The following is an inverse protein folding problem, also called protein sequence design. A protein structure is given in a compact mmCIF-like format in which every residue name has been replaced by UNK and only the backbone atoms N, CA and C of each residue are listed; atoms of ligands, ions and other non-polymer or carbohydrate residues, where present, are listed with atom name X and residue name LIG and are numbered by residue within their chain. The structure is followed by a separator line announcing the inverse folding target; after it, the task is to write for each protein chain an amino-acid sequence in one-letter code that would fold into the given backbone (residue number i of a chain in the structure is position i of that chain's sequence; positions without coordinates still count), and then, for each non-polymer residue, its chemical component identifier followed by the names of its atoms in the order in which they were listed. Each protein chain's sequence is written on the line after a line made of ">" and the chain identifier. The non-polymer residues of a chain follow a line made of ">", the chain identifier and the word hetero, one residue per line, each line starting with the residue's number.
data_IF_926993984775
#
_entry.id   IF_926993984775
#
_cell.length_a   1.000
_cell.length_b   1.000
_cell.length_c   1.000
_cell.angle_alpha   90.00
_cell.angle_beta   90.00
_cell.angle_gamma   90.00
#
_symmetry.space_group_name_H-M   'P 1'
#
loop_
_entity.id
_entity.type
_entity.pdbx_description
1 polymer ?
#
# COMPACT_ATOMS: atom_id res chain seq x y z
N UNK A 1 -13.59 3.99 12.52
CA UNK A 1 -12.74 5.22 13.35
C UNK A 1 -11.31 5.14 13.88
N UNK A 2 -11.76 3.97 15.20
CA UNK A 2 -9.64 3.20 15.60
C UNK A 2 -9.18 3.35 15.17
N UNK A 3 -8.95 2.52 13.95
CA UNK A 3 -7.84 2.53 12.93
C UNK A 3 -7.02 3.65 12.66
N UNK A 4 -8.11 4.43 12.34
CA UNK A 4 -7.83 6.17 11.79
C UNK A 4 -7.03 6.77 12.78
N UNK A 5 -7.32 6.92 14.49
CA UNK A 5 -7.25 7.48 15.32
C UNK A 5 -5.30 6.71 15.89
N UNK A 6 -5.62 5.41 15.49
CA UNK A 6 -4.31 4.58 15.79
C UNK A 6 -3.20 4.96 14.98
N UNK A 7 -3.40 5.04 13.30
CA UNK A 7 -2.83 5.46 12.10
C UNK A 7 -2.48 6.89 12.95
N UNK A 8 -3.17 7.46 13.07
CA UNK A 8 -2.76 8.95 13.07
C UNK A 8 -2.01 9.35 14.27
N UNK A 9 -2.40 9.01 15.65
CA UNK A 9 -1.65 8.71 16.62
C UNK A 9 0.20 8.81 16.06
N UNK A 10 0.35 7.14 16.12
CA UNK A 10 1.44 6.54 16.09
C UNK A 10 2.54 6.48 15.31
N UNK A 11 1.60 6.75 13.68
CA UNK A 11 2.45 6.35 12.32
C UNK A 11 2.04 5.09 11.57
N UNK A 12 3.09 5.13 10.47
CA UNK A 12 3.58 3.91 9.77
C UNK A 12 5.20 4.20 9.31
N UNK A 13 5.76 3.12 9.91
CA UNK A 13 7.40 2.90 9.07
C UNK A 13 8.38 4.45 9.67
N UNK A 14 7.76 4.26 10.74
CA UNK A 14 8.58 5.54 11.94
C UNK A 14 9.10 4.89 13.13
N UNK A 15 10.26 5.29 13.30
CA UNK A 15 10.99 5.17 14.86
C UNK A 15 10.39 5.76 16.22
N UNK A 16 9.61 6.18 15.79
CA UNK A 16 8.93 7.49 16.82
C UNK A 16 7.97 6.73 17.86
N UNK A 17 7.50 5.83 17.64
CA UNK A 17 6.40 5.28 18.19
C UNK A 17 6.44 3.74 18.13
N UNK A 18 6.89 2.98 18.93
CA UNK A 18 6.84 1.63 19.31
C UNK A 18 5.44 0.76 18.31
N UNK A 19 4.40 1.15 18.65
CA UNK A 19 3.13 0.83 18.10
C UNK A 19 2.88 1.51 16.82
N UNK A 20 3.81 1.99 15.86
CA UNK A 20 4.10 2.32 14.55
C UNK A 20 3.45 0.93 13.53
N UNK A 21 2.87 1.03 12.51
CA UNK A 21 2.66 -0.11 12.14
C UNK A 21 3.53 0.07 11.23
N UNK A 22 4.00 -1.37 10.66
CA UNK A 22 5.09 -1.75 9.58
C UNK A 22 4.73 -2.86 8.63
N UNK A 23 4.78 -2.22 7.48
CA UNK A 23 4.96 -3.33 5.88
C UNK A 23 5.83 -2.50 5.17
N UNK A 24 6.19 -3.23 4.18
CA UNK A 24 6.92 -2.41 2.83
C UNK A 24 6.84 -3.61 1.84
N UNK A 25 6.74 -2.89 0.65
CA UNK A 25 6.26 -3.37 -0.86
C UNK A 25 7.83 -3.05 -1.13
N UNK A 26 8.52 -4.44 -1.31
CA UNK A 26 9.86 -4.77 -1.41
C UNK A 26 10.26 -4.33 -2.98
N UNK A 27 11.37 -4.38 -3.13
CA UNK A 27 12.17 -3.71 -4.16
C UNK A 27 12.14 -4.89 -5.22
N UNK A 28 11.46 -5.48 -6.52
CA UNK A 28 11.73 -6.53 -7.21
C UNK A 28 12.55 -6.56 -8.63
N UNK A 29 13.28 -5.23 -8.49
CA UNK A 29 14.14 -5.26 -9.57
C UNK A 29 15.32 -5.95 -9.88
N UNK A 30 15.63 -6.32 -8.20
CA UNK A 30 16.99 -6.91 -8.25
C UNK A 30 16.71 -8.66 -7.87
N UNK A 31 15.60 -8.84 -7.95
CA UNK A 31 15.13 -10.00 -7.50
C UNK A 31 14.81 -11.11 -8.91
N UNK A 32 13.68 -10.62 -9.70
CA UNK A 32 13.63 -10.61 -10.81
C UNK A 32 14.17 -10.30 -12.13
N UNK A 33 13.84 -11.13 -13.39
CA UNK A 33 13.98 -10.27 -14.34
C UNK A 33 13.25 -9.53 -14.89
N UNK A 34 13.61 -8.32 -16.12
CA UNK A 34 12.95 -7.38 -16.37
C UNK A 34 11.75 -8.16 -17.16
N UNK A 35 11.67 -8.87 -18.08
CA UNK A 35 10.58 -9.89 -18.50
C UNK A 35 9.43 -10.25 -17.63
N UNK A 36 9.79 -10.78 -16.24
CA UNK A 36 9.17 -11.32 -14.80
C UNK A 36 8.41 -10.08 -14.51
N UNK A 37 8.91 -9.03 -14.62
CA UNK A 37 8.21 -7.73 -14.07
C UNK A 37 7.39 -7.23 -14.77
N UNK A 38 7.81 -7.13 -16.25
CA UNK A 38 6.43 -7.28 -17.34
C UNK A 38 5.57 -8.26 -17.41
N UNK A 39 5.24 -9.31 -17.15
CA UNK A 39 4.54 -10.07 -16.96
C UNK A 39 3.71 -9.79 -15.67
N UNK A 40 4.34 -9.53 -14.57
CA UNK A 40 3.43 -9.01 -13.41
C UNK A 40 2.89 -7.77 -13.64
N UNK A 41 3.18 -6.70 -14.17
CA UNK A 41 2.54 -5.64 -14.64
C UNK A 41 1.21 -5.84 -15.36
N UNK A 42 1.31 -6.77 -16.46
CA UNK A 42 -0.06 -6.88 -17.11
C UNK A 42 -0.68 -7.87 -16.20
N UNK A 43 -0.46 -9.12 -15.51
CA UNK A 43 -1.36 -9.03 -14.74
C UNK A 43 -2.14 -8.49 -13.84
N UNK A 44 -1.58 -7.35 -13.14
CA UNK A 44 -1.87 -6.48 -12.21
C UNK A 44 -3.00 -5.85 -12.98
N UNK A 45 -2.56 -5.17 -14.21
CA UNK A 45 -3.44 -4.33 -15.06
C UNK A 45 -4.92 -5.24 -15.53
N UNK A 46 -4.77 -6.90 -15.40
CA UNK A 46 -5.73 -7.80 -15.68
C UNK A 46 -7.04 -8.11 -14.47
N UNK A 47 -6.18 -7.54 -13.17
CA UNK A 47 -7.01 -7.44 -11.79
C UNK A 47 -7.74 -6.33 -11.48
N UNK A 48 -7.32 -4.93 -12.02
CA UNK A 48 -8.06 -4.17 -12.40
C UNK A 48 -8.83 -3.49 -13.21
N UNK A 49 -9.08 -4.80 -14.35
CA UNK A 49 -9.70 -4.39 -15.44
C UNK A 49 -9.43 -3.64 -16.38
N UNK A 50 -8.28 -3.57 -16.59
CA UNK A 50 -7.35 -2.21 -17.53
C UNK A 50 -7.05 -3.41 -18.19
N UNK A 51 -6.67 -2.39 -19.29
CA UNK A 51 -5.92 -3.19 -20.68
C UNK A 51 -4.65 -3.67 -20.55
N UNK A 52 -4.47 -4.62 -21.18
CA UNK A 52 -3.44 -5.72 -20.84
C UNK A 52 -2.82 -6.33 -22.19
N UNK A 53 -1.89 -7.26 -21.99
CA UNK A 53 -1.43 -8.61 -22.89
C UNK A 53 -1.87 -9.71 -22.41
N UNK A 54 -2.59 -10.54 -23.29
CA UNK A 54 -3.31 -11.71 -22.17
C UNK A 54 -2.65 -12.72 -21.91
N UNK A 55 -1.35 -13.05 -22.52
CA UNK A 55 -0.70 -13.99 -22.98
C UNK A 55 0.54 -13.82 -21.67
N UNK A 56 0.76 -12.25 -21.42
CA UNK A 56 1.61 -12.01 -20.32
C UNK A 56 1.20 -11.71 -18.84
N UNK A 57 -0.11 -11.45 -19.10
CA UNK A 57 -0.68 -11.73 -17.81
C UNK A 57 -0.87 -13.12 -17.02
N UNK A 58 -1.31 -13.75 -18.04
CA UNK A 58 -1.27 -15.34 -17.77
C UNK A 58 0.20 -15.97 -17.31
N UNK A 59 1.37 -15.52 -17.70
CA UNK A 59 2.41 -15.82 -17.59
C UNK A 59 2.52 -15.25 -15.85
N UNK A 60 2.00 -13.82 -15.72
CA UNK A 60 2.95 -13.32 -14.25
C UNK A 60 1.87 -14.21 -13.15
N UNK A 61 0.55 -14.74 -13.96
CA UNK A 61 -0.18 -15.34 -12.77
C UNK A 61 0.84 -16.17 -11.81
N UNK A 62 1.42 -16.98 -12.53
CA UNK A 62 2.35 -17.66 -11.31
C UNK A 62 3.31 -17.02 -10.54
N UNK A 63 4.22 -16.09 -11.60
CA UNK A 63 5.54 -14.85 -10.36
C UNK A 63 4.08 -14.15 -9.40
N UNK A 64 3.30 -14.02 -10.05
CA UNK A 64 1.90 -13.21 -8.17
C UNK A 64 1.56 -14.22 -7.30
N UNK A 65 0.98 -15.12 -7.53
CA UNK A 65 1.38 -16.43 -6.38
C UNK A 65 2.14 -16.84 -5.82
N UNK A 66 3.15 -16.68 -6.15
CA UNK A 66 4.63 -16.92 -5.31
C UNK A 66 5.30 -15.88 -4.85
N UNK A 67 5.07 -14.99 -5.21
CA UNK A 67 5.45 -13.19 -4.87
C UNK A 67 5.06 -12.94 -4.26
N UNK A 68 3.68 -12.08 -4.32
CA UNK A 68 2.55 -11.38 -4.33
C UNK A 68 1.60 -11.22 -3.47
N UNK A 69 0.88 -12.66 -3.53
CA UNK A 69 -0.59 -12.90 -3.21
C UNK A 69 -0.09 -13.05 -1.75
N UNK A 70 1.00 -13.39 -1.16
CA UNK A 70 1.44 -13.23 0.69
C UNK A 70 0.95 -11.99 1.66
N UNK A 71 0.65 -10.84 0.25
CA UNK A 71 0.36 -9.59 1.17
C UNK A 71 -0.85 -9.56 -0.12
N UNK A 72 -0.81 -9.30 -1.40
CA UNK A 72 -2.12 -8.60 -1.95
C UNK A 72 -3.43 -9.60 -1.64
N UNK A 73 -3.28 -10.67 -1.52
CA UNK A 73 -4.30 -12.11 -1.14
C UNK A 73 -4.36 -12.47 -2.93
N UNK A 74 -4.79 -13.63 -3.16
CA UNK A 74 -4.72 -14.99 -4.39
C UNK A 74 -5.19 -13.53 -5.43
N UNK A 75 -6.58 -13.00 -5.12
CA UNK A 75 -7.70 -12.43 -6.06
C UNK A 75 -6.86 -10.56 -6.32
N UNK A 76 -5.82 -10.28 -5.54
CA UNK A 76 -5.04 -9.56 -5.37
C UNK A 76 -6.31 -8.05 -4.40
N UNK A 77 -7.16 -8.34 -3.96
CA UNK A 77 -8.24 -7.65 -2.93
C UNK A 77 -7.47 -7.21 -1.92
N UNK A 78 -5.95 -7.08 -1.75
CA UNK A 78 -4.80 -6.74 -0.50
C UNK A 78 -5.32 -6.91 0.64
N UNK A 79 -4.58 -6.73 1.90
CA UNK A 79 -4.92 -7.23 3.28
C UNK A 79 -4.52 -5.85 4.23
N UNK A 80 -5.44 -5.20 4.51
CA UNK A 80 -5.41 -3.86 5.42
C UNK A 80 -4.60 -3.74 6.64
N UNK A 81 -4.75 -5.19 7.45
CA UNK A 81 -3.43 -5.13 8.33
C UNK A 81 -2.12 -4.73 8.17
N UNK A 82 -1.83 -4.90 6.96
CA UNK A 82 -0.19 -4.75 6.32
C UNK A 82 -0.26 -3.42 5.61
N UNK A 83 -1.51 -3.24 5.65
CA UNK A 83 -1.36 -1.49 4.51
C UNK A 83 -0.97 -2.43 3.05
N UNK A 84 -1.57 -3.52 2.85
CA UNK A 84 -1.52 -3.63 1.38
C UNK A 84 -2.58 -2.98 0.36
N UNK A 85 -2.76 -2.78 -0.74
CA UNK A 85 -3.62 -2.09 -1.20
C UNK A 85 -3.96 -3.44 -2.03
N UNK A 86 -5.49 -3.12 -2.42
CA UNK A 86 -6.38 -3.69 -3.05
C UNK A 86 -6.06 -3.46 -4.59
N UNK A 87 -5.76 -4.17 -5.43
CA UNK A 87 -4.65 -3.88 -7.10
C UNK A 87 -5.78 -4.05 -8.14
N UNK A 88 -7.17 -4.55 -7.51
CA UNK A 88 -8.76 -4.66 -8.37
C UNK A 88 -9.23 -3.43 -8.18
N UNK A 89 -8.87 -2.41 -7.66
CA UNK A 89 -9.54 -1.53 -7.41
C UNK A 89 -8.73 -0.21 -8.50
N UNK A 90 -10.10 0.96 -9.03
CA UNK A 90 -9.74 1.80 -9.67
C UNK A 90 -8.50 2.76 -9.75
N UNK A 91 -8.48 3.15 -7.77
CA UNK A 91 -8.19 3.65 -7.63
C UNK A 91 -6.70 3.94 -7.23
N UNK A 92 -5.95 4.55 -7.61
CA UNK A 92 -4.09 4.30 -7.70
C UNK A 92 -3.66 5.58 -6.69
N UNK A 93 -2.95 5.18 -5.46
CA UNK A 93 -2.33 6.42 -5.11
C UNK A 93 -1.13 6.54 -5.98
N UNK A 94 -0.18 5.64 -6.42
CA UNK A 94 1.17 5.44 -6.93
C UNK A 94 1.01 5.45 -8.94
N UNK A 95 -0.48 5.48 -8.48
CA UNK A 95 -0.48 5.63 -10.76
C UNK A 95 -0.93 4.07 -10.78
N UNK A 96 -1.92 3.79 -11.76
CA UNK A 96 -2.31 2.40 -12.21
C UNK A 96 -2.01 2.59 -13.68
N UNK A 97 -1.26 3.01 -14.24
CA UNK A 97 -0.72 2.85 -15.35
C UNK A 97 0.47 1.82 -15.61
N UNK A 98 1.10 1.14 -16.78
CA UNK A 98 1.72 0.21 -16.86
C UNK A 98 3.22 0.41 -16.49
N UNK A 99 3.29 1.66 -16.64
CA UNK A 99 4.77 1.91 -16.53
C UNK A 99 4.82 2.35 -14.67
N UNK A 100 3.90 2.95 -14.16
CA UNK A 100 4.16 3.04 -12.85
C UNK A 100 3.61 1.72 -11.91
N UNK A 101 3.01 1.21 -12.31
CA UNK A 101 3.13 -0.25 -12.18
C UNK A 101 4.11 -1.36 -12.15
N UNK A 102 5.20 -1.11 -13.31
CA UNK A 102 6.19 -1.61 -13.60
C UNK A 102 7.11 -0.58 -12.49
N UNK A 103 6.87 0.59 -12.56
CA UNK A 103 8.05 1.50 -11.37
C UNK A 103 8.01 0.82 -9.90
N UNK A 104 6.66 0.54 -9.67
CA UNK A 104 6.74 0.07 -8.05
C UNK A 104 6.48 -1.14 -7.81
N UNK A 105 6.94 -2.30 -8.70
CA UNK A 105 6.99 -3.77 -9.12
C UNK A 105 9.01 -3.30 -8.57
N UNK A 106 9.23 -2.67 -9.62
CA UNK A 106 10.52 -3.06 -9.60
C UNK A 106 11.22 -2.00 -8.52
N UNK A 107 10.82 -0.77 -8.29
CA UNK A 107 11.46 -0.15 -7.26
C UNK A 107 11.49 -0.30 -5.67
N UNK A 108 10.18 -1.32 -5.36
CA UNK A 108 9.28 -0.77 -3.93
C UNK A 108 8.34 0.29 -3.87
N UNK A 109 7.70 0.44 -2.80
CA UNK A 109 7.24 1.29 -1.90
C UNK A 109 7.74 1.50 -0.45
N UNK A 110 7.94 2.50 0.15
CA UNK A 110 8.03 2.87 1.90
C UNK A 110 7.10 4.39 2.35
N UNK A 111 6.22 3.89 1.62
CA UNK A 111 5.91 5.80 2.61
C UNK A 111 5.33 5.70 3.54
N UNK A 112 6.12 6.82 4.34
CA UNK A 112 6.13 7.06 5.74
C UNK A 112 4.93 8.00 6.19
N UNK A 113 4.09 7.63 7.33
CA UNK A 113 3.39 8.81 7.52
C UNK A 113 3.59 8.76 9.56
N UNK A 114 4.37 9.81 9.63
CA UNK A 114 5.14 10.36 11.05
C UNK A 114 3.83 10.33 11.85
N UNK A 115 4.86 9.47 13.68
CA UNK A 115 3.85 9.33 14.76
C UNK A 115 2.88 11.14 14.43
N UNK A 116 1.99 11.60 14.94
CA UNK A 116 1.48 12.82 15.23
C UNK A 116 0.98 13.67 16.31
N UNK A 117 0.65 11.97 17.68
CA UNK A 117 0.61 12.25 19.36
C UNK A 117 2.03 13.09 19.34
N UNK A 118 1.63 14.35 20.10
CA UNK A 118 2.61 15.07 20.97
C UNK A 118 3.52 14.27 22.00
N UNK A 119 3.11 12.61 22.55
CA UNK A 119 3.90 11.75 22.94
C UNK A 119 5.03 11.18 22.33
N UNK A 120 4.98 11.38 21.06
CA UNK A 120 6.05 11.18 20.03
C UNK A 120 6.50 12.31 19.49
N UNK A 121 6.14 13.08 19.42
CA UNK A 121 6.30 14.79 18.89
C UNK A 121 5.95 15.78 19.87
N UNK A 122 7.36 16.35 20.98
CA UNK A 122 7.03 16.88 21.88
C UNK A 122 7.18 18.90 21.28
N UNK A 123 6.15 19.31 21.52
CA UNK A 123 6.06 20.63 20.84
C UNK A 123 5.54 21.05 19.71
N UNK A 124 5.27 19.78 18.41
CA UNK A 124 4.90 19.96 17.36
C UNK A 124 3.91 18.93 17.15
N UNK A 125 3.69 17.79 18.19
CA UNK A 125 2.58 16.87 17.75
C UNK A 125 1.21 17.76 18.30
N UNK A 126 0.07 16.45 18.02
CA UNK A 126 -1.27 16.57 18.38
C UNK A 126 -1.67 16.44 19.80
N UNK A 127 -2.13 17.05 20.35
CA UNK A 127 -2.99 16.11 21.52
C UNK A 127 -4.16 15.33 21.33
N UNK A 128 -4.26 14.44 22.03
CA UNK A 128 -5.34 13.69 21.92
C UNK A 128 -7.06 14.03 21.18
N UNK A 129 -7.46 14.78 21.68
CA UNK A 129 -8.34 15.68 20.97
C UNK A 129 -8.13 16.30 19.80
N UNK A 130 -6.99 16.56 19.58
CA UNK A 130 -6.69 16.69 18.24
C UNK A 130 -6.55 16.01 17.01
N UNK A 131 -5.93 14.58 17.64
CA UNK A 131 -5.95 13.66 16.75
C UNK A 131 -7.40 12.82 16.73
N UNK A 132 -8.62 13.16 17.23
CA UNK A 132 -9.61 12.45 17.62
C UNK A 132 -10.93 13.30 16.41
N UNK A 133 -10.20 15.01 16.49
CA UNK A 133 -10.82 15.60 15.29
C UNK A 133 -10.15 15.31 13.76
N UNK A 134 -9.14 14.83 14.32
CA UNK A 134 -8.63 14.86 12.40
C UNK A 134 -9.20 13.41 12.30
N UNK A 135 -8.91 12.47 12.91
CA UNK A 135 -9.44 11.21 12.58
C UNK A 135 -11.12 11.45 12.38
N UNK A 136 -11.86 11.68 12.81
CA UNK A 136 -13.42 12.22 12.85
C UNK A 136 -13.33 12.73 11.33
N UNK A 137 -12.83 13.76 10.92
CA UNK A 137 -12.43 14.55 9.53
C UNK A 137 -11.85 13.53 8.28
N UNK A 138 -11.19 13.07 8.34
CA UNK A 138 -11.06 11.96 7.52
C UNK A 138 -11.78 10.99 7.26
N UNK A 139 -12.22 10.76 8.58
CA UNK A 139 -13.82 9.68 8.03
C UNK A 139 -14.90 10.19 7.51
N UNK A 140 -15.04 11.47 7.70
CA UNK A 140 -15.99 11.96 6.75
C UNK A 140 -15.48 12.29 5.36
N UNK A 141 -14.26 12.15 5.01
CA UNK A 141 -14.01 11.96 3.78
C UNK A 141 -13.65 10.88 3.04
N UNK A 142 -14.54 10.09 3.71
CA UNK A 142 -14.57 8.41 3.03
C UNK A 142 -13.52 7.05 3.50
N UNK A 143 -12.55 8.50 5.09
CA UNK A 143 -11.77 7.22 5.20
C UNK A 143 -12.31 6.22 5.85
N UNK A 144 -13.41 6.06 6.30
CA UNK A 144 -14.06 5.60 7.13
C UNK A 144 -14.94 3.90 7.14
N UNK A 145 -14.44 3.56 5.87
CA UNK A 145 -14.74 2.00 6.02
C UNK A 145 -14.21 1.25 6.72
#
# INVERSE_FOLDING_TARGET
>A
MGDIVHTVAHGIRNDQSPEARWSQMPAFGDMLPRAEIEALTHHVLAMSGQEHDAALAAQGAGLFADNCASCHGEAGTGQREIGAPDLTDAVWLYGGTPDRIRETITAGRFGVMPAWSEAFRPGTGLSEAEILAVAAYVHHLGGGE
#
